data_IF_998038504071
#
_entry.id   IF_998038504071
#
_cell.length_a   1.000
_cell.length_b   1.000
_cell.length_c   1.000
_cell.angle_alpha   90.00
_cell.angle_beta   90.00
_cell.angle_gamma   90.00
#
_symmetry.space_group_name_H-M   'P 1'
#
loop_
_entity.id
_entity.type
_entity.pdbx_description
1 polymer ?
#
# COMPACT_ATOMS: atom_id res chain seq x y z
N UNK A 1 16.62 16.56 10.77
CA UNK A 1 14.99 17.14 10.25
C UNK A 1 14.34 16.50 10.43
N UNK A 2 13.10 16.97 10.86
CA UNK A 2 11.52 16.45 11.19
C UNK A 2 11.31 16.39 9.93
N UNK A 3 11.03 14.93 9.32
CA UNK A 3 9.69 14.23 8.83
C UNK A 3 8.40 14.98 8.39
N UNK A 4 8.44 16.23 8.80
CA UNK A 4 6.98 16.85 8.66
C UNK A 4 6.69 16.69 7.71
N UNK A 5 7.08 17.17 6.18
CA UNK A 5 7.24 17.02 4.70
C UNK A 5 6.13 15.89 4.52
N UNK A 6 6.67 14.73 4.87
CA UNK A 6 6.13 13.57 4.18
C UNK A 6 4.94 12.73 4.40
N UNK A 7 4.00 13.54 5.83
CA UNK A 7 2.81 13.67 6.18
C UNK A 7 2.22 14.31 5.56
N UNK A 8 2.24 15.74 5.64
CA UNK A 8 1.64 16.90 4.75
C UNK A 8 1.56 16.52 2.83
N UNK A 9 2.09 16.39 2.19
CA UNK A 9 2.46 16.10 1.16
C UNK A 9 0.73 14.78 0.58
N UNK A 10 0.68 14.41 1.34
CA UNK A 10 -0.47 13.31 1.32
C UNK A 10 -1.90 13.76 1.80
N UNK A 11 -1.91 15.22 2.79
CA UNK A 11 -2.82 15.46 3.36
C UNK A 11 -4.32 15.72 2.32
N UNK A 12 -4.11 16.03 1.41
CA UNK A 12 -5.03 16.19 -0.09
C UNK A 12 -5.69 14.75 -0.87
N UNK A 13 -4.68 14.06 -0.34
CA UNK A 13 -5.66 12.76 -1.42
C UNK A 13 -7.10 12.07 -0.89
N UNK A 14 -7.75 12.06 -2.23
CA UNK A 14 -9.08 11.62 -1.42
C UNK A 14 -9.80 12.87 -1.11
N UNK A 15 -9.67 14.39 -1.30
CA UNK A 15 -10.97 15.02 -0.70
C UNK A 15 -12.14 15.16 -1.65
N UNK A 16 -11.93 14.67 -3.06
CA UNK A 16 -13.10 15.05 -3.80
C UNK A 16 -13.89 13.86 -4.59
N UNK A 17 -12.99 13.03 -4.03
CA UNK A 17 -13.37 11.40 -4.82
C UNK A 17 -13.14 10.25 -3.98
N UNK A 18 -12.54 10.19 -2.66
CA UNK A 18 -11.95 8.80 -2.16
C UNK A 18 -10.23 8.61 -2.82
N UNK A 19 -9.97 7.53 -1.99
CA UNK A 19 -8.85 7.02 -2.47
C UNK A 19 -8.46 5.67 -2.79
N UNK A 20 -8.31 5.28 -4.07
CA UNK A 20 -8.13 4.04 -4.61
C UNK A 20 -7.17 3.45 -4.65
N UNK A 21 -6.69 2.33 -4.11
CA UNK A 21 -5.21 1.44 -4.27
C UNK A 21 -5.34 0.01 -4.77
N UNK A 22 -4.56 -0.11 -5.86
CA UNK A 22 -4.41 -1.17 -6.45
C UNK A 22 -2.98 -1.56 -7.21
N UNK A 23 -2.38 -2.41 -7.18
CA UNK A 23 -0.88 -3.04 -7.68
C UNK A 23 -0.68 -3.99 -8.81
N UNK A 24 0.52 -4.54 -9.13
CA UNK A 24 0.25 -5.20 -10.48
C UNK A 24 -0.92 -5.20 -11.67
N UNK A 25 -0.91 -3.87 -12.31
CA UNK A 25 -1.69 -3.86 -13.61
C UNK A 25 -1.24 -4.87 -14.86
N UNK A 26 -0.26 -4.30 -14.96
CA UNK A 26 0.65 -5.59 -16.28
C UNK A 26 0.11 -5.25 -17.16
N UNK A 27 -0.12 -3.88 -17.49
CA UNK A 27 -0.80 -3.48 -19.21
C UNK A 27 0.10 -4.33 -20.22
N UNK A 28 -0.77 -4.97 -20.66
CA UNK A 28 -0.25 -5.25 -21.92
C UNK A 28 1.17 -6.42 -22.03
N UNK A 29 0.70 -7.40 -21.09
CA UNK A 29 1.39 -8.33 -20.64
C UNK A 29 0.84 -9.83 -20.38
N UNK A 30 1.50 -10.13 -21.89
CA UNK A 30 0.12 -11.53 -23.00
C UNK A 30 0.77 -12.73 -21.27
N UNK A 31 1.83 -13.07 -20.88
CA UNK A 31 2.28 -14.07 -20.43
C UNK A 31 1.17 -14.35 -19.05
N UNK A 32 1.19 -13.05 -18.29
CA UNK A 32 -0.10 -13.07 -17.39
C UNK A 32 -1.58 -13.20 -17.76
N UNK A 33 -1.53 -13.18 -18.90
CA UNK A 33 -3.21 -13.30 -19.09
C UNK A 33 -3.40 -14.96 -19.44
N UNK A 34 -2.08 -15.95 -19.92
CA UNK A 34 -2.06 -16.93 -19.78
C UNK A 34 -2.11 -17.89 -18.23
N UNK A 35 -1.45 -17.01 -17.50
CA UNK A 35 -1.43 -17.53 -15.92
C UNK A 35 -2.72 -17.79 -15.54
N UNK A 36 -3.14 -16.29 -15.65
CA UNK A 36 -4.27 -16.14 -15.12
C UNK A 36 -5.63 -15.56 -16.15
N UNK A 37 -6.24 -16.98 -16.39
CA UNK A 37 -7.25 -17.12 -17.34
C UNK A 37 -8.72 -16.11 -17.01
N UNK A 38 -8.83 -15.76 -15.99
CA UNK A 38 -10.31 -15.01 -15.68
C UNK A 38 -9.51 -13.81 -16.02
N UNK A 39 -8.32 -13.13 -16.27
CA UNK A 39 -7.91 -11.81 -15.80
C UNK A 39 -8.43 -11.08 -17.31
N UNK A 40 -8.87 -10.00 -17.09
CA UNK A 40 -9.93 -8.63 -18.23
C UNK A 40 -8.99 -8.31 -19.11
N UNK A 41 -9.01 -8.24 -19.91
CA UNK A 41 -8.43 -7.74 -20.95
C UNK A 41 -8.60 -6.52 -20.54
N UNK A 42 -6.95 -6.02 -21.19
CA UNK A 42 -6.61 -4.38 -20.89
C UNK A 42 -7.77 -3.08 -20.69
N UNK A 43 -8.30 -3.01 -21.73
CA UNK A 43 -8.96 -2.16 -21.74
C UNK A 43 -10.62 -2.13 -21.25
N UNK A 44 -10.57 -3.61 -20.44
CA UNK A 44 -11.95 -4.33 -19.48
C UNK A 44 -11.06 -3.35 -18.54
N UNK A 45 -9.75 -3.83 -18.04
CA UNK A 45 -9.42 -3.79 -16.80
C UNK A 45 -9.11 -1.87 -16.64
N UNK A 46 -8.77 -1.31 -17.44
CA UNK A 46 -9.02 0.20 -17.56
C UNK A 46 -10.04 0.57 -17.56
N UNK A 47 -11.32 -0.09 -17.61
CA UNK A 47 -12.85 0.73 -18.06
C UNK A 47 -13.17 -0.15 -16.25
N UNK A 48 -12.51 -1.09 -15.88
CA UNK A 48 -13.30 -0.96 -14.28
C UNK A 48 -12.71 -0.18 -13.21
N UNK A 49 -11.13 -0.07 -13.15
CA UNK A 49 -10.51 0.99 -12.65
C UNK A 49 -10.63 2.61 -12.39
N UNK A 50 -11.28 2.86 -13.96
CA UNK A 50 -12.09 4.00 -14.24
C UNK A 50 -13.40 3.98 -13.67
N UNK A 51 -14.24 3.37 -13.56
CA UNK A 51 -15.51 3.38 -12.89
C UNK A 51 -15.76 3.42 -11.49
N UNK A 52 -14.60 2.61 -11.04
CA UNK A 52 -13.99 2.78 -9.48
C UNK A 52 -13.76 4.50 -9.05
N UNK A 53 -12.81 4.78 -9.72
CA UNK A 53 -12.31 5.68 -9.46
C UNK A 53 -12.50 7.56 -9.56
N UNK A 54 -13.52 7.14 -11.19
CA UNK A 54 -13.82 8.41 -11.82
C UNK A 54 -13.08 9.53 -11.80
N UNK A 55 -13.52 10.99 -12.35
CA UNK A 55 -12.21 11.89 -12.45
C UNK A 55 -11.75 12.84 -11.17
N UNK A 56 -12.64 12.42 -10.41
CA UNK A 56 -12.05 13.62 -8.81
C UNK A 56 -11.68 12.34 -8.07
N UNK A 57 -11.60 11.14 -8.23
CA UNK A 57 -11.33 10.56 -7.30
C UNK A 57 -9.48 10.19 -7.23
N UNK A 58 -8.21 9.91 -5.93
CA UNK A 58 -6.66 9.38 -6.17
C UNK A 58 -7.18 7.69 -6.62
N UNK A 59 -6.01 7.50 -7.53
CA UNK A 59 -5.63 6.62 -7.68
C UNK A 59 -4.48 6.02 -7.41
N UNK A 60 -3.98 5.03 -6.57
CA UNK A 60 -2.49 4.86 -6.23
C UNK A 60 -2.25 3.34 -6.94
N UNK A 61 -1.33 3.52 -7.61
CA UNK A 61 -0.74 2.33 -8.49
C UNK A 61 0.20 1.73 -7.03
N UNK A 62 0.77 0.29 -7.01
CA UNK A 62 1.53 0.02 -5.94
C UNK A 62 2.38 -1.05 -6.96
N UNK A 63 2.87 -0.33 -8.17
CA UNK A 63 4.01 -0.84 -8.75
C UNK A 63 3.28 -1.81 -10.46
N UNK A 64 4.26 -1.82 -11.07
CA UNK A 64 4.36 -3.09 -12.01
C UNK A 64 3.22 -2.28 -12.54
N UNK A 65 3.36 -1.36 -14.08
CA UNK A 65 1.97 -0.57 -14.27
C UNK A 65 1.41 -1.40 -15.84
N UNK A 66 3.11 -2.02 -16.35
CA UNK A 66 3.20 -2.64 -17.52
C UNK A 66 3.33 -1.40 -18.98
N UNK A 67 2.11 -1.53 -19.90
CA UNK A 67 2.30 -0.85 -21.03
C UNK A 67 1.56 0.79 -20.74
N UNK A 68 2.71 1.99 -20.97
CA UNK A 68 1.86 3.24 -20.90
C UNK A 68 1.17 4.07 -20.84
N UNK A 69 0.53 3.27 -22.45
CA UNK A 69 -0.40 4.11 -23.48
C UNK A 69 -1.93 3.75 -22.76
N UNK A 70 -1.83 2.16 -22.29
CA UNK A 70 -2.98 1.95 -21.10
C UNK A 70 -3.20 2.96 -19.64
N UNK A 71 -1.82 3.06 -19.04
CA UNK A 71 -1.99 4.12 -17.61
C UNK A 71 -2.09 5.57 -18.29
N UNK A 72 -2.24 5.97 -19.49
CA UNK A 72 -2.58 6.99 -19.47
C UNK A 72 -3.90 7.43 -19.73
N UNK A 73 -4.75 6.24 -20.15
CA UNK A 73 -6.16 6.12 -20.17
C UNK A 73 -7.04 6.16 -18.57
N UNK A 74 -6.16 6.14 -17.69
CA UNK A 74 -6.35 5.93 -15.86
C UNK A 74 -6.81 7.47 -15.86
N UNK A 75 -8.08 7.63 -14.78
CA UNK A 75 -8.55 8.99 -14.57
C UNK A 75 -8.07 8.73 -12.73
N UNK A 76 -8.60 10.23 -12.70
CA UNK A 76 -8.20 10.58 -11.12
C UNK A 76 -7.13 11.58 -11.01
N UNK A 77 -6.64 11.69 -9.83
CA UNK A 77 -5.03 12.58 -9.66
C UNK A 77 -3.99 10.63 -9.42
N UNK A 78 -3.54 10.69 -10.43
CA UNK A 78 -2.85 8.98 -10.30
C UNK A 78 -1.13 9.70 -9.70
N UNK A 79 -1.13 8.46 -8.81
CA UNK A 79 0.34 8.07 -7.91
C UNK A 79 0.57 6.80 -8.05
N UNK A 80 2.01 6.87 -8.53
CA UNK A 80 2.51 5.39 -8.91
C UNK A 80 4.16 5.27 -7.48
N UNK A 81 3.97 4.23 -6.69
CA UNK A 81 5.14 3.69 -5.93
C UNK A 81 5.61 2.56 -6.93
N UNK A 82 7.01 2.37 -7.81
CA UNK A 82 7.51 1.51 -8.71
C UNK A 82 7.84 0.21 -8.03
N UNK A 83 6.88 -0.47 -9.10
CA UNK A 83 7.46 -1.81 -8.70
C UNK A 83 8.96 -2.21 -9.34
N UNK A 84 9.00 -3.78 -9.47
CA UNK A 84 10.59 -3.93 -10.23
C UNK A 84 10.47 -4.11 -11.20
N UNK A 85 9.46 -4.32 -12.37
CA UNK A 85 9.08 -4.21 -13.55
C UNK A 85 9.07 -2.65 -13.97
N UNK A 86 8.95 -1.70 -13.36
CA UNK A 86 8.70 -0.32 -13.69
C UNK A 86 10.03 0.46 -13.83
N UNK A 87 10.35 1.47 -14.84
CA UNK A 87 11.10 1.88 -15.72
C UNK A 87 11.92 2.81 -14.66
N UNK A 88 11.71 3.29 -13.69
CA UNK A 88 11.96 4.33 -12.88
C UNK A 88 11.27 6.10 -12.92
N UNK A 89 11.23 6.31 -11.80
CA UNK A 89 11.01 8.05 -12.32
C UNK A 89 10.67 8.68 -12.95
N UNK A 90 11.49 8.78 -14.25
CA UNK A 90 11.46 9.59 -15.37
C UNK A 90 10.59 9.32 -16.44
N UNK A 91 10.23 7.87 -16.68
CA UNK A 91 9.28 7.23 -17.82
C UNK A 91 7.61 8.04 -17.14
N UNK A 92 7.21 7.94 -16.10
CA UNK A 92 6.07 8.15 -15.17
C UNK A 92 5.81 9.07 -15.27
N UNK A 93 6.47 10.25 -15.31
CA UNK A 93 6.57 11.81 -15.27
C UNK A 93 5.08 12.57 -15.51
N UNK A 94 5.46 12.17 -17.14
CA UNK A 94 4.11 12.62 -17.73
C UNK A 94 2.51 11.81 -17.67
N UNK A 95 2.69 11.12 -16.63
CA UNK A 95 1.47 10.32 -17.08
C UNK A 95 0.92 10.00 -15.48
N UNK A 96 1.84 9.91 -14.68
CA UNK A 96 1.57 10.02 -12.78
C UNK A 96 1.82 11.70 -12.13
N UNK A 97 0.63 12.23 -11.65
CA UNK A 97 0.95 13.02 -10.82
C UNK A 97 1.95 13.39 -9.55
N UNK A 98 2.04 11.88 -8.99
CA UNK A 98 3.50 11.38 -7.81
C UNK A 98 4.15 10.77 -8.24
N UNK A 99 5.01 10.36 -8.66
CA UNK A 99 5.95 9.05 -8.73
C UNK A 99 7.04 8.81 -7.30
N UNK A 100 6.75 7.68 -6.53
CA UNK A 100 7.75 6.86 -5.57
C UNK A 100 8.86 5.94 -6.20
N UNK A 101 10.27 5.93 -5.89
CA UNK A 101 10.59 4.51 -6.24
C UNK A 101 10.46 3.72 -5.21
N UNK A 102 10.16 4.13 -4.16
CA UNK A 102 10.08 3.18 -2.97
C UNK A 102 9.05 3.01 -1.99
N UNK A 103 9.47 2.63 -1.01
CA UNK A 103 8.27 2.07 0.00
C UNK A 103 7.97 3.83 0.61
N UNK A 104 6.25 4.37 1.03
CA UNK A 104 6.43 5.26 1.15
C UNK A 104 5.52 5.47 2.15
N UNK A 105 5.76 6.01 3.86
CA UNK A 105 4.99 5.64 4.76
C UNK A 105 4.19 7.10 4.71
N UNK A 106 2.86 6.93 4.34
CA UNK A 106 1.71 7.69 4.48
C UNK A 106 0.91 7.96 5.86
N UNK A 107 1.56 7.10 6.49
CA UNK A 107 1.17 7.49 8.32
C UNK A 107 1.92 6.74 9.10
N UNK A 108 1.91 7.01 10.78
CA UNK A 108 2.77 6.12 11.36
C UNK A 108 2.18 4.85 11.76
N UNK A 109 1.03 4.63 10.93
CA UNK A 109 0.38 3.37 10.79
C UNK A 109 0.44 2.36 9.32
N UNK A 110 0.61 3.00 8.23
CA UNK A 110 0.38 2.67 7.08
C UNK A 110 1.56 2.90 6.29
N UNK A 111 2.00 1.71 5.49
CA UNK A 111 3.17 1.82 4.42
C UNK A 111 2.75 1.28 2.99
N UNK A 112 3.01 2.25 1.96
CA UNK A 112 2.84 1.44 0.88
C UNK A 112 4.18 1.13 0.29
N UNK A 113 3.97 0.27 -0.20
CA UNK A 113 5.09 -0.49 -1.35
C UNK A 113 4.61 -1.24 -2.25
N UNK A 114 5.46 -1.86 -3.73
CA UNK A 114 5.05 -2.71 -4.32
C UNK A 114 5.38 -4.03 -3.67
N UNK A 115 6.48 -4.60 -3.26
CA UNK A 115 7.22 -5.49 -2.74
C UNK A 115 6.53 -5.72 -0.77
N UNK A 116 6.03 -6.74 -0.33
CA UNK A 116 5.63 -6.94 1.04
C UNK A 116 7.14 -6.79 1.73
N UNK A 117 6.72 -5.56 3.04
CA UNK A 117 8.71 -5.17 2.92
C UNK A 117 8.29 -5.38 4.85
N UNK A 118 8.99 -6.74 5.62
CA UNK A 118 9.42 -6.93 6.75
C UNK A 118 9.53 -5.49 7.93
N UNK A 119 8.71 -5.36 8.47
CA UNK A 119 8.26 -4.29 9.53
C UNK A 119 7.73 -4.43 10.73
N UNK A 120 7.52 -3.55 11.47
CA UNK A 120 7.26 -3.39 13.02
C UNK A 120 5.49 -3.52 13.01
N UNK A 121 5.37 -4.74 14.32
CA UNK A 121 4.41 -4.87 14.51
C UNK A 121 2.83 -3.65 14.45
N UNK A 122 2.96 -3.08 14.57
CA UNK A 122 2.52 -1.11 14.55
C UNK A 122 1.88 -1.08 13.09
N UNK A 123 2.44 -1.31 12.48
CA UNK A 123 2.30 -0.55 10.79
C UNK A 123 1.98 -1.69 10.23
N UNK A 124 0.68 -1.16 9.22
CA UNK A 124 0.38 -2.10 8.25
C UNK A 124 0.80 -1.86 6.66
N UNK A 125 1.64 -3.03 6.49
CA UNK A 125 2.15 -2.84 5.05
C UNK A 125 1.14 -2.79 3.60
N UNK A 126 0.42 -2.53 3.21
CA UNK A 126 -0.17 -2.85 1.93
C UNK A 126 0.55 -2.80 0.18
N UNK A 127 0.86 -3.53 0.09
CA UNK A 127 1.82 -3.60 -1.35
C UNK A 127 1.27 -5.05 -2.00
N UNK A 128 1.58 -4.99 -3.33
CA UNK A 128 1.46 -5.81 -4.55
C UNK A 128 2.13 -7.02 -4.63
N UNK A 129 2.51 -7.16 -6.03
CA UNK A 129 3.76 -8.28 -6.02
C UNK A 129 3.32 -9.73 -5.59
N UNK A 130 2.97 -10.09 -4.91
CA UNK A 130 2.53 -11.86 -4.68
C UNK A 130 1.36 -11.71 -5.21
N UNK A 131 1.18 -12.41 -6.39
CA UNK A 131 0.52 -13.37 -7.42
C UNK A 131 0.11 -14.49 -6.88
N UNK A 132 0.97 -15.30 -6.35
CA UNK A 132 0.36 -16.69 -5.79
C UNK A 132 -0.36 -16.51 -4.60
N UNK A 133 -1.55 -16.91 -4.77
CA UNK A 133 -2.82 -17.41 -3.89
C UNK A 133 -2.56 -18.12 -2.61
N UNK A 134 -1.00 -18.97 -2.81
CA UNK A 134 -0.68 -20.29 -2.17
C UNK A 134 0.43 -19.49 -0.87
N UNK A 135 1.01 -17.94 -1.14
CA UNK A 135 1.74 -17.71 -0.10
C UNK A 135 0.52 -16.65 0.75
N UNK A 136 1.10 -17.47 1.78
CA UNK A 136 0.51 -17.01 3.50
C UNK A 136 0.69 -15.27 3.82
N UNK A 137 -0.06 -14.47 3.68
CA UNK A 137 -0.16 -12.84 3.63
C UNK A 137 -0.30 -12.73 5.80
N UNK A 138 0.26 -12.18 6.28
CA UNK A 138 0.28 -12.27 7.64
C UNK A 138 -1.09 -10.78 7.93
N UNK A 139 -1.02 -10.75 8.90
CA UNK A 139 -2.16 -10.04 9.74
C UNK A 139 -1.21 -8.62 9.29
N UNK A 140 -0.06 -8.03 9.20
CA UNK A 140 0.03 -7.01 9.28
C UNK A 140 0.34 -6.42 7.53
N UNK A 141 0.35 -7.60 6.89
CA UNK A 141 0.23 -7.19 5.28
C UNK A 141 -1.35 -6.90 4.48
N UNK A 142 -1.31 -6.33 3.57
CA UNK A 142 -2.25 -6.06 2.99
C UNK A 142 -2.15 -6.21 1.42
N UNK A 143 -2.29 -7.46 0.51
CA UNK A 143 -2.27 -7.70 -0.53
C UNK A 143 -3.24 -7.02 -1.79
N UNK A 144 -2.66 -5.75 -2.71
CA UNK A 144 -3.16 -5.42 -3.41
C UNK A 144 -3.23 -5.41 -4.91
N UNK A 145 -2.92 -6.59 -5.20
CA UNK A 145 -2.24 -7.16 -6.09
C UNK A 145 -3.54 -7.31 -7.29
N UNK A 146 -3.66 -6.97 -8.41
CA UNK A 146 -5.14 -7.03 -9.12
C UNK A 146 -5.50 -8.42 -9.30
N UNK A 147 -4.74 -9.30 -9.38
CA UNK A 147 -5.78 -10.87 -9.56
C UNK A 147 -6.09 -11.03 -8.00
N UNK A 148 -5.53 -10.51 -6.91
CA UNK A 148 -5.78 -11.00 -5.31
C UNK A 148 -7.00 -10.03 -5.10
N UNK A 149 -7.07 -8.82 -5.94
CA UNK A 149 -8.53 -7.56 -5.60
C UNK A 149 -9.34 -8.08 -6.60
N UNK A 150 -9.86 -9.23 -7.27
CA UNK A 150 -10.78 -9.50 -8.87
C UNK A 150 -10.53 -7.84 -9.34
N UNK A 151 -9.43 -7.53 -9.34
CA UNK A 151 -9.25 -6.31 -10.72
C UNK A 151 -9.89 -5.48 -10.48
N UNK A 152 -10.49 -4.58 -9.30
CA UNK A 152 -10.96 -3.62 -8.60
C UNK A 152 -9.97 -3.40 -7.57
N UNK A 153 -9.93 -1.82 -8.12
CA UNK A 153 -9.53 -0.82 -6.54
C UNK A 153 -9.89 -1.55 -5.39
N UNK A 154 -9.34 -0.94 -4.35
CA UNK A 154 -9.80 -1.50 -3.40
C UNK A 154 -10.32 0.46 -2.59
N UNK A 155 -11.44 0.60 -2.37
CA UNK A 155 -11.48 2.40 -1.98
C UNK A 155 -11.24 2.12 -0.33
N UNK A 156 -9.70 3.20 -0.10
CA UNK A 156 -9.22 3.19 0.89
C UNK A 156 -9.54 3.64 1.83
N UNK A 157 -10.40 4.23 2.12
CA UNK A 157 -11.25 4.86 3.15
C UNK A 157 -12.25 4.16 3.91
N UNK A 158 -12.86 3.26 2.61
CA UNK A 158 -13.70 2.23 3.11
C UNK A 158 -12.80 1.10 3.84
N UNK A 159 -11.86 0.75 3.45
CA UNK A 159 -10.94 -0.12 4.07
C UNK A 159 -10.68 0.43 5.52
N UNK A 160 -10.43 1.67 5.66
CA UNK A 160 -10.13 2.25 7.31
C UNK A 160 -11.05 2.21 7.88
N UNK A 161 -12.26 1.88 7.38
CA UNK A 161 -13.75 2.37 8.47
C UNK A 161 -14.11 0.18 8.45
N UNK A 162 -13.41 -0.13 8.14
CA UNK A 162 -13.89 -2.17 8.26
C UNK A 162 -12.97 -2.45 9.15
N UNK A 163 -11.72 -1.78 9.82
CA UNK A 163 -11.45 -1.97 10.69
C UNK A 163 -9.94 -2.37 10.52
N UNK A 164 -9.49 -2.70 9.77
CA UNK A 164 -8.03 -3.61 9.18
C UNK A 164 -6.74 -2.81 10.23
N UNK A 165 -6.83 -2.09 10.98
CA UNK A 165 -5.89 -1.32 11.94
C UNK A 165 -6.11 -1.33 13.15
N UNK A 166 -7.57 -2.37 13.55
CA UNK A 166 -7.67 -2.34 14.97
C UNK A 166 -6.69 -3.31 15.57
N UNK A 167 -6.27 -4.15 14.89
CA UNK A 167 -5.14 -5.43 15.03
C UNK A 167 -4.25 -5.07 15.77
N UNK A 168 -3.44 -3.92 15.05
CA UNK A 168 -2.25 -3.39 15.35
C UNK A 168 -1.95 -3.18 16.65
N UNK A 169 -0.77 -2.63 17.07
CA UNK A 169 -0.45 -2.43 18.69
C UNK A 169 -0.09 -1.26 18.49
N UNK A 170 -0.84 -1.06 19.51
CA UNK A 170 -0.71 0.27 19.99
C UNK A 170 0.77 0.97 20.31
N UNK A 171 1.66 1.64 19.97
CA UNK A 171 3.21 1.94 20.27
C UNK A 171 3.34 2.50 21.87
N UNK A 172 2.38 3.27 22.08
CA UNK A 172 2.36 3.62 23.76
C UNK A 172 2.08 2.77 24.86
N UNK A 173 1.32 1.64 23.80
CA UNK A 173 1.20 0.94 25.33
C UNK A 173 2.40 -0.08 25.51
N UNK A 174 3.21 -0.48 24.63
CA UNK A 174 4.22 -1.36 24.15
C UNK A 174 5.17 -0.23 25.28
N UNK A 175 5.85 1.03 24.67
CA UNK A 175 6.54 1.34 25.74
C UNK A 175 6.48 1.73 26.86
N UNK A 176 5.21 1.96 27.65
CA UNK A 176 4.49 2.08 29.15
C UNK A 176 5.10 0.56 29.38
N UNK A 177 4.38 -0.44 28.86
CA UNK A 177 4.34 -1.84 29.50
C UNK A 177 5.74 -2.41 29.75
N UNK A 178 6.81 -2.11 28.85
CA UNK A 178 7.85 -2.35 28.45
C UNK A 178 8.79 -1.85 29.47
N UNK A 179 8.46 -0.39 30.16
CA UNK A 179 9.36 0.83 30.67
C UNK A 179 8.78 0.20 32.45
N UNK A 180 7.42 -0.55 32.42
CA UNK A 180 6.52 -0.55 34.03
C UNK A 180 7.77 -2.14 34.26
N UNK A 181 7.89 -3.25 33.38
CA UNK A 181 8.34 -4.60 33.98
C UNK A 181 10.23 -4.11 33.64
N UNK A 182 10.81 -3.67 33.22
CA UNK A 182 12.00 -2.90 33.74
C UNK A 182 12.12 -2.60 34.60
N UNK A 183 11.47 -1.48 35.49
CA UNK A 183 10.80 -1.03 36.70
C UNK A 183 10.47 -2.12 37.99
N UNK A 184 10.15 -3.09 37.15
CA UNK A 184 9.43 -4.15 38.28
C UNK A 184 10.60 -4.93 38.75
N UNK A 185 11.31 -5.88 37.87
CA UNK A 185 12.88 -6.67 37.26
C UNK A 185 13.68 -5.35 38.24
N UNK A 186 14.12 -4.54 38.10
CA UNK A 186 15.12 -3.30 39.18
C UNK A 186 14.93 -3.58 40.40
N UNK A 187 13.43 -3.12 40.56
CA UNK A 187 13.20 -3.09 42.20
C UNK A 187 13.05 -4.04 42.76
N UNK A 188 13.57 -5.47 42.00
CA UNK A 188 13.20 -6.66 42.71
C UNK A 188 14.57 -7.38 43.61
N UNK A 189 15.73 -6.52 43.65
CA UNK A 189 17.12 -6.82 43.56
C UNK A 189 17.04 -6.05 45.50
N UNK A 190 16.42 -6.83 46.35
CA UNK A 190 16.64 -6.17 47.76
C UNK A 190 18.34 -6.73 48.10
N UNK A 191 18.58 -5.98 48.46
CA UNK A 191 20.18 -6.15 48.76
C UNK A 191 20.14 -7.35 50.35
N UNK A 192 20.51 -8.09 50.05
CA UNK A 192 20.80 -9.07 51.40
C UNK A 192 21.44 -8.15 52.64
N UNK A 193 20.79 -8.29 53.50
CA UNK A 193 21.51 -7.86 54.71
C UNK A 193 22.30 -8.84 54.77
N UNK A 194 23.75 -8.39 55.84
CA UNK A 194 25.06 -9.38 56.49
C UNK A 194 24.21 -9.77 57.58
#
# INVERSE_FOLDING_TARGET
>A
MALQGLYQCFSHWGKNGGTFIIGDTHFGEEDLKKAFPNRPNDDELVKIINQKVGKCGTLILLGDVGDLEYAKKLKGYKILVCGNHDKGHTAYREIFDEVYEGPVLISSRILLSHEPVPHAEWVMNIHAHVHDAKVKIDKYHFNTCADRINYTPINFNQWLKEGHLSHLISTRKRVIDGATERKRKRGGKKIGEK
#
